data_IF_281459633905
#
_entry.id   IF_281459633905
#
_cell.length_a   1.000
_cell.length_b   1.000
_cell.length_c   1.000
_cell.angle_alpha   90.00
_cell.angle_beta   90.00
_cell.angle_gamma   90.00
#
_symmetry.space_group_name_H-M   'P 1'
#
loop_
_entity.id
_entity.type
_entity.pdbx_description
1 polymer ?
#
# COMPACT_ATOMS: atom_id res chain seq x y z
N UNK A 1 -3.06 -11.93 -6.68
CA UNK A 1 -1.71 -12.55 -7.01
C UNK A 1 -1.29 -10.77 -6.78
N UNK A 2 0.17 -11.62 -6.16
CA UNK A 2 1.17 -10.26 -6.03
C UNK A 2 2.05 -9.87 -7.30
N UNK A 3 2.63 -8.75 -6.99
CA UNK A 3 3.23 -8.25 -7.86
C UNK A 3 4.59 -7.78 -7.53
N UNK A 4 5.61 -7.77 -8.03
CA UNK A 4 7.29 -7.02 -7.21
C UNK A 4 8.27 -6.63 -8.22
N UNK A 5 8.88 -5.91 -8.13
CA UNK A 5 9.62 -4.88 -8.36
C UNK A 5 11.20 -5.10 -8.00
N UNK A 6 11.94 -4.92 -8.81
CA UNK A 6 13.74 -5.21 -8.76
C UNK A 6 14.32 -4.22 -8.96
N UNK A 7 15.37 -3.50 -8.41
CA UNK A 7 16.38 -2.39 -8.95
C UNK A 7 15.94 -1.58 -10.02
N UNK A 8 16.22 -2.06 -11.69
CA UNK A 8 15.89 -0.92 -12.80
C UNK A 8 14.70 -1.25 -12.80
N UNK A 9 14.20 -2.39 -12.65
CA UNK A 9 12.25 -2.10 -13.06
C UNK A 9 11.58 -1.30 -12.33
N UNK A 10 12.22 -1.06 -10.83
CA UNK A 10 11.17 -0.05 -10.08
C UNK A 10 11.08 1.60 -10.70
N UNK A 11 12.58 2.06 -11.52
CA UNK A 11 12.21 3.05 -12.12
C UNK A 11 11.99 3.45 -13.42
N UNK A 12 11.96 1.91 -13.78
CA UNK A 12 11.59 1.73 -15.53
C UNK A 12 9.96 1.58 -15.69
N UNK A 13 9.53 1.04 -14.11
CA UNK A 13 7.99 1.03 -13.92
C UNK A 13 7.44 1.79 -13.11
N UNK A 14 7.82 2.34 -12.27
CA UNK A 14 7.52 3.59 -11.22
C UNK A 14 5.90 4.29 -11.62
N UNK A 15 6.00 4.58 -12.94
CA UNK A 15 4.82 5.70 -13.18
C UNK A 15 3.93 5.14 -14.11
N UNK A 16 4.05 3.73 -14.25
CA UNK A 16 3.19 2.34 -15.12
C UNK A 16 1.84 2.35 -14.52
N UNK A 17 1.96 2.32 -12.62
CA UNK A 17 1.18 1.30 -11.90
C UNK A 17 0.71 2.53 -11.18
N UNK A 18 -0.83 3.11 -11.47
CA UNK A 18 -1.33 3.74 -10.35
C UNK A 18 -1.88 3.16 -9.60
N UNK A 19 -2.44 3.37 -8.19
CA UNK A 19 -3.45 2.94 -7.10
C UNK A 19 -4.73 2.92 -7.63
N UNK A 20 -5.34 1.55 -7.51
CA UNK A 20 -5.82 0.41 -7.85
C UNK A 20 -6.66 0.87 -9.17
N UNK A 21 -5.62 1.32 -10.33
CA UNK A 21 -5.49 1.10 -11.35
C UNK A 21 -5.93 -0.47 -12.03
N UNK A 22 -6.87 -0.34 -12.95
CA UNK A 22 -7.05 -1.76 -14.38
C UNK A 22 -6.02 -1.91 -14.74
N UNK A 23 -5.26 -3.09 -14.93
CA UNK A 23 -4.02 -3.49 -16.50
C UNK A 23 -4.50 -5.02 -16.80
N UNK A 24 -4.15 -4.91 -18.37
CA UNK A 24 -3.52 -6.23 -18.71
C UNK A 24 -1.97 -6.46 -18.82
N UNK A 25 -1.86 -7.48 -17.79
CA UNK A 25 -0.45 -7.61 -17.79
C UNK A 25 0.27 -8.90 -18.37
N UNK A 26 0.82 -8.94 -19.20
CA UNK A 26 1.37 -10.57 -20.00
C UNK A 26 2.88 -10.04 -20.08
N UNK A 27 3.56 -11.38 -20.26
CA UNK A 27 5.12 -11.74 -19.83
C UNK A 27 5.73 -11.75 -18.94
N UNK A 28 4.81 -12.11 -18.02
CA UNK A 28 5.36 -11.87 -16.59
C UNK A 28 5.76 -13.57 -16.42
N UNK A 29 7.07 -13.52 -15.89
CA UNK A 29 7.42 -14.84 -14.86
C UNK A 29 7.00 -14.74 -13.69
N UNK A 30 6.18 -16.03 -12.97
CA UNK A 30 5.42 -16.44 -12.32
C UNK A 30 6.55 -17.37 -11.51
N UNK A 31 7.12 -16.96 -10.02
CA UNK A 31 8.27 -17.46 -9.67
C UNK A 31 6.91 -17.94 -7.79
N UNK A 32 7.83 -18.85 -7.12
CA UNK A 32 7.31 -19.05 -5.89
C UNK A 32 7.55 -17.67 -4.83
N UNK A 33 6.39 -17.51 -4.28
CA UNK A 33 6.30 -16.58 -3.63
C UNK A 33 7.07 -17.18 -1.87
N UNK A 34 8.42 -16.38 -1.70
CA UNK A 34 8.95 -16.21 -0.19
C UNK A 34 7.83 -15.94 0.79
N UNK A 35 8.02 -17.16 1.65
CA UNK A 35 6.95 -16.97 2.93
C UNK A 35 7.33 -15.66 3.55
N UNK A 36 8.18 -15.28 3.93
CA UNK A 36 9.04 -14.21 4.43
C UNK A 36 8.25 -12.92 3.82
N UNK A 37 7.74 -12.75 2.65
CA UNK A 37 7.45 -11.76 1.91
C UNK A 37 5.67 -11.29 2.23
N UNK A 38 5.01 -12.54 2.48
CA UNK A 38 3.55 -12.73 2.54
C UNK A 38 3.00 -11.93 3.83
N UNK A 39 2.08 -10.80 3.65
CA UNK A 39 1.67 -10.17 4.80
C UNK A 39 0.40 -10.71 5.09
N UNK A 40 -0.28 -11.69 4.51
CA UNK A 40 -1.28 -12.68 5.23
C UNK A 40 -0.97 -13.88 4.96
N UNK A 41 -1.30 -15.13 6.08
CA UNK A 41 -1.58 -16.59 5.37
C UNK A 41 -2.27 -17.05 4.37
N UNK A 42 -3.48 -15.82 4.37
CA UNK A 42 -4.43 -16.20 2.75
C UNK A 42 -3.50 -15.70 1.38
N UNK A 43 -2.51 -15.07 1.53
CA UNK A 43 -1.60 -14.52 0.22
C UNK A 43 -1.14 -15.91 -0.18
N UNK A 44 -1.38 -16.35 -1.66
CA UNK A 44 -1.13 -16.96 -2.47
C UNK A 44 0.84 -17.25 -2.12
N UNK A 45 0.54 -18.82 -2.49
CA UNK A 45 2.06 -19.45 -2.93
C UNK A 45 3.07 -18.81 -4.00
N UNK A 46 2.58 -18.24 -4.76
CA UNK A 46 2.68 -17.94 -6.12
C UNK A 46 3.19 -15.88 -6.79
N UNK A 47 4.12 -15.59 -7.04
CA UNK A 47 4.18 -13.71 -7.04
C UNK A 47 4.89 -13.48 -8.50
N UNK A 48 3.97 -12.46 -8.93
CA UNK A 48 4.32 -12.21 -10.28
C UNK A 48 5.52 -11.45 -10.57
N UNK A 49 6.72 -11.15 -11.26
CA UNK A 49 8.04 -10.87 -11.04
C UNK A 49 8.38 -9.81 -12.87
N UNK A 50 8.18 -8.47 -12.69
CA UNK A 50 8.19 -7.63 -13.87
C UNK A 50 9.33 -7.50 -14.60
N UNK A 51 9.85 -8.01 -15.86
CA UNK A 51 11.00 -8.60 -16.56
C UNK A 51 11.06 -7.63 -17.75
N UNK A 52 12.16 -7.05 -18.21
CA UNK A 52 11.94 -6.39 -19.52
C UNK A 52 11.42 -6.57 -20.69
N UNK A 53 10.95 -7.79 -20.67
CA UNK A 53 9.61 -8.31 -21.66
C UNK A 53 8.15 -8.34 -20.97
N UNK A 54 7.83 -8.09 -20.22
CA UNK A 54 6.51 -7.81 -19.21
C UNK A 54 6.03 -6.37 -19.68
N UNK A 55 4.85 -7.02 -20.36
CA UNK A 55 3.66 -5.99 -21.33
C UNK A 55 2.71 -5.49 -20.17
N UNK A 56 2.70 -4.13 -19.73
CA UNK A 56 1.50 -3.49 -18.79
C UNK A 56 0.57 -2.75 -19.72
N UNK A 57 -0.61 -2.73 -19.74
CA UNK A 57 -1.13 -1.94 -20.74
C UNK A 57 -2.34 -1.60 -19.94
N UNK A 58 -2.61 -0.37 -19.62
CA UNK A 58 -4.02 -0.20 -18.84
C UNK A 58 -5.64 -0.12 -20.00
N UNK A 59 -6.02 -1.00 -18.91
CA UNK A 59 -7.68 -1.30 -19.93
C UNK A 59 -8.65 -0.18 -20.03
N UNK A 60 -8.33 0.96 -18.80
CA UNK A 60 -9.41 2.01 -18.88
C UNK A 60 -8.53 3.03 -18.63
N UNK A 61 -8.17 3.70 -19.49
CA UNK A 61 -7.35 5.26 -19.59
C UNK A 61 -8.55 6.31 -19.20
N UNK A 62 -9.51 5.87 -19.15
CA UNK A 62 -10.50 6.96 -18.17
C UNK A 62 -10.93 6.50 -16.83
N UNK A 63 -10.12 5.19 -16.37
CA UNK A 63 -10.53 4.82 -15.41
C UNK A 63 -10.23 5.70 -14.44
N UNK A 64 -11.33 6.73 -13.80
CA UNK A 64 -11.35 7.88 -12.70
C UNK A 64 -9.87 7.52 -11.50
N UNK A 65 -9.87 8.68 -11.49
CA UNK A 65 -8.59 8.71 -9.49
C UNK A 65 -9.51 7.82 -9.04
N UNK A 66 -9.11 6.67 -8.42
CA UNK A 66 -9.44 5.69 -6.95
C UNK A 66 -10.74 7.22 -5.90
N UNK A 67 -11.41 7.03 -5.68
CA UNK A 67 -12.02 7.94 -5.13
C UNK A 67 -11.86 7.37 -3.70
N UNK A 68 -11.48 7.58 -2.72
CA UNK A 68 -11.08 6.85 -1.43
C UNK A 68 -12.69 6.94 -1.00
N UNK A 69 -12.55 5.72 0.21
CA UNK A 69 -14.09 5.00 0.70
C UNK A 69 -13.97 5.50 1.84
N UNK A 70 -13.93 7.06 2.39
CA UNK A 70 -13.89 7.88 3.76
C UNK A 70 -14.83 7.43 4.54
N UNK A 71 -14.22 6.71 5.46
CA UNK A 71 -15.32 6.62 6.88
C UNK A 71 -14.66 7.82 8.15
N UNK A 72 -15.90 8.13 8.50
CA UNK A 72 -15.75 8.95 9.65
C UNK A 72 -14.75 8.00 11.10
N UNK A 73 -13.94 9.07 11.78
CA UNK A 73 -13.35 8.47 12.75
C UNK A 73 -14.29 8.30 14.04
N UNK A 74 -15.40 8.50 14.03
CA UNK A 74 -16.33 7.36 14.70
C UNK A 74 -16.77 6.06 14.55
N UNK A 75 -16.59 5.46 13.27
CA UNK A 75 -17.16 5.08 12.84
C UNK A 75 -15.83 3.28 12.61
N UNK A 76 -14.71 4.14 12.94
CA UNK A 76 -13.87 3.28 13.10
C UNK A 76 -13.92 2.49 14.60
N UNK A 77 -14.02 0.99 14.45
CA UNK A 77 -14.05 0.25 15.75
C UNK A 77 -12.67 0.37 16.30
N UNK A 78 -11.93 1.03 17.59
CA UNK A 78 -11.39 0.92 18.78
C UNK A 78 -10.74 -0.46 19.20
N UNK A 79 -11.20 -1.97 18.37
CA UNK A 79 -11.50 -3.31 18.66
C UNK A 79 -10.95 -3.77 17.49
N UNK A 80 -9.93 -3.72 16.35
CA UNK A 80 -9.89 -3.64 15.14
C UNK A 80 -8.68 -4.92 15.39
N UNK A 81 -8.89 -6.17 14.48
CA UNK A 81 -7.97 -7.21 14.13
C UNK A 81 -6.35 -7.03 13.86
N UNK A 82 -6.29 -5.64 14.02
CA UNK A 82 -4.64 -5.30 13.38
C UNK A 82 -4.39 -5.11 11.80
N UNK A 83 -5.74 -6.12 11.31
CA UNK A 83 -5.18 -5.82 9.74
C UNK A 83 -6.77 -5.13 8.78
N UNK A 84 -7.78 -4.39 9.67
CA UNK A 84 -8.69 -3.69 8.68
C UNK A 84 -7.67 -2.24 7.97
N UNK A 85 -8.25 -1.91 6.82
CA UNK A 85 -7.50 -1.20 6.46
C UNK A 85 -9.10 0.46 6.30
N UNK A 86 -8.64 1.31 6.14
CA UNK A 86 -9.53 2.82 6.06
C UNK A 86 -9.04 3.75 5.60
N UNK A 87 -10.56 4.18 4.67
CA UNK A 87 -9.80 5.51 4.39
C UNK A 87 -10.09 6.64 4.98
N UNK A 88 -9.45 7.45 5.82
CA UNK A 88 -9.83 8.51 6.48
C UNK A 88 -9.50 9.94 6.11
N UNK A 89 -10.46 10.93 6.61
CA UNK A 89 -10.39 12.04 5.86
C UNK A 89 -10.02 13.21 7.48
N UNK A 90 -9.00 14.11 7.49
CA UNK A 90 -9.24 14.82 9.13
C UNK A 90 -8.45 15.89 9.52
N UNK A 91 -8.52 16.81 10.26
CA UNK A 91 -8.24 17.96 10.29
C UNK A 91 -6.83 17.87 11.09
N UNK A 92 -5.36 17.75 10.94
CA UNK A 92 -4.38 17.86 11.87
C UNK A 92 -4.42 18.47 12.94
N UNK A 93 -4.57 17.90 13.88
CA UNK A 93 -4.76 19.21 15.29
C UNK A 93 -3.22 19.18 16.25
N UNK A 94 -2.61 18.19 15.92
CA UNK A 94 -1.22 17.93 16.34
C UNK A 94 -0.06 17.08 15.49
N UNK A 95 0.98 17.65 15.25
CA UNK A 95 1.88 16.40 15.01
C UNK A 95 3.44 16.83 15.96
N UNK A 96 4.10 15.68 16.45
CA UNK A 96 5.50 16.25 16.78
C UNK A 96 6.49 16.09 15.69
N UNK A 97 7.37 17.72 16.11
CA UNK A 97 7.66 18.58 15.58
C UNK A 97 9.04 17.90 14.65
N UNK A 98 9.57 16.95 15.49
CA UNK A 98 10.86 15.66 14.52
C UNK A 98 10.52 14.45 15.08
N UNK A 99 10.36 13.51 14.39
CA UNK A 99 10.09 12.31 14.14
C UNK A 99 11.01 11.54 14.83
N UNK A 100 10.66 10.85 15.32
CA UNK A 100 11.81 9.82 16.62
C UNK A 100 11.63 8.20 15.60
N UNK A 101 13.25 7.86 15.76
CA UNK A 101 13.68 6.64 15.52
C UNK A 101 13.22 5.56 16.24
N UNK A 102 12.88 4.58 15.47
CA UNK A 102 12.56 3.37 15.70
C UNK A 102 13.33 2.21 15.38
N UNK A 103 13.83 1.22 16.42
CA UNK A 103 14.37 -0.16 15.32
C UNK A 103 13.51 -0.95 15.74
N UNK A 104 13.17 -1.98 14.31
CA UNK A 104 12.35 -2.67 13.85
C UNK A 104 13.18 -3.94 14.78
N UNK A 105 12.32 -4.72 14.80
CA UNK A 105 12.81 -6.36 15.59
C UNK A 105 13.82 -7.00 14.29
N UNK A 106 14.16 -6.47 13.07
CA UNK A 106 14.59 -7.00 11.75
C UNK A 106 15.97 -6.44 12.23
N UNK A 107 16.10 -5.30 13.28
CA UNK A 107 17.09 -4.09 13.20
C UNK A 107 17.22 -2.91 12.53
N UNK A 108 15.85 -2.86 11.55
CA UNK A 108 16.08 -1.64 11.01
C UNK A 108 15.68 -0.18 11.57
N UNK A 109 16.28 0.92 11.22
CA UNK A 109 16.21 1.78 11.52
C UNK A 109 14.93 2.60 10.61
N UNK A 110 13.52 2.90 11.53
CA UNK A 110 12.97 3.62 11.10
C UNK A 110 12.30 4.85 11.65
N UNK A 111 12.02 6.45 10.73
CA UNK A 111 11.31 7.37 10.76
C UNK A 111 9.68 7.06 11.47
N UNK A 112 10.07 7.43 12.12
CA UNK A 112 7.97 7.69 13.18
C UNK A 112 8.04 8.81 13.99
N UNK A 113 6.61 9.36 13.13
CA UNK A 113 5.83 10.30 14.06
C UNK A 113 4.38 10.50 14.20
N UNK A 114 4.32 10.92 15.28
CA UNK A 114 3.00 11.14 16.11
C UNK A 114 2.08 12.37 15.15
N UNK A 115 0.82 11.48 14.99
CA UNK A 115 0.23 12.60 14.43
C UNK A 115 -1.77 12.94 15.42
N UNK A 116 -1.99 13.89 15.24
CA UNK A 116 -3.31 13.88 15.99
C UNK A 116 -4.10 13.81 14.89
N UNK A 117 -5.42 13.26 13.96
CA UNK A 117 -6.35 13.88 13.70
C UNK A 117 -7.82 13.86 14.02
N UNK A 118 -8.63 15.09 13.63
CA UNK A 118 -9.76 15.60 14.45
C UNK A 118 -10.67 15.12 12.66
N UNK A 119 -11.74 14.70 13.09
CA UNK A 119 -13.06 15.16 11.84
C UNK A 119 -14.12 15.67 12.66
N UNK A 120 -15.29 16.15 11.59
CA UNK A 120 -16.70 16.26 11.98
C UNK A 120 -17.29 15.44 13.02
N UNK A 121 -17.25 14.32 13.33
CA UNK A 121 -17.96 13.23 13.97
C UNK A 121 -17.48 13.55 15.74
N UNK A 122 -16.90 14.31 16.01
CA UNK A 122 -16.43 14.77 17.17
C UNK A 122 -17.45 15.90 17.78
N UNK A 123 -18.36 14.98 18.46
CA UNK A 123 -19.35 16.04 19.71
C UNK A 123 -19.38 15.44 21.14
#
# INVERSE_FOLDING_TARGET
>A
MRGALFGDQVDGYKDAFVYNGVYEIANTPINACDPQWKLSPNDMDYQMTFGRQTIIQPMDAAATAVVPQYRTISQLSRFNSGDEKFDVIGVVIYMDEKARTVTTAQQKQLSVREIVIADHSVE
#
